data_IF_194106715493
#
_entry.id   IF_194106715493
#
_cell.length_a   1.000
_cell.length_b   1.000
_cell.length_c   1.000
_cell.angle_alpha   90.00
_cell.angle_beta   90.00
_cell.angle_gamma   90.00
#
_symmetry.space_group_name_H-M   'P 1'
#
loop_
_entity.id
_entity.type
_entity.pdbx_description
1 polymer ?
#
# COMPACT_ATOMS: atom_id res chain seq x y z
N UNK A 1 31.67 -31.40 13.23
CA UNK A 1 30.78 -31.27 12.48
C UNK A 1 28.92 -30.71 12.47
N UNK A 2 28.76 -29.71 13.19
CA UNK A 2 27.21 -29.38 12.88
C UNK A 2 26.96 -28.22 13.48
N UNK A 3 27.38 -27.13 13.42
CA UNK A 3 27.42 -25.61 14.31
C UNK A 3 27.01 -24.84 13.13
N UNK A 4 26.98 -25.09 11.89
CA UNK A 4 27.07 -23.53 10.84
C UNK A 4 25.67 -23.50 10.75
N UNK A 5 24.28 -24.64 10.72
CA UNK A 5 22.86 -24.16 10.58
C UNK A 5 21.87 -23.37 11.03
N UNK A 6 21.86 -22.83 12.49
CA UNK A 6 21.19 -22.66 13.14
C UNK A 6 21.39 -21.02 13.10
N UNK A 7 22.74 -20.22 13.03
CA UNK A 7 22.90 -18.91 12.57
C UNK A 7 22.05 -18.39 11.06
N UNK A 8 21.89 -19.37 9.96
CA UNK A 8 21.89 -19.01 8.90
C UNK A 8 20.19 -19.03 8.78
N UNK A 9 19.60 -19.88 9.59
CA UNK A 9 18.23 -19.79 9.42
C UNK A 9 17.17 -18.71 10.20
N UNK A 10 18.11 -18.25 11.28
CA UNK A 10 17.49 -16.88 12.29
C UNK A 10 17.81 -15.58 11.19
N UNK A 11 18.66 -15.75 10.29
CA UNK A 11 19.35 -14.61 9.53
C UNK A 11 17.65 -14.44 8.26
N UNK A 12 17.38 -15.56 7.92
CA UNK A 12 16.91 -15.28 6.56
C UNK A 12 15.21 -15.22 7.37
N UNK A 13 14.76 -15.68 9.01
CA UNK A 13 13.78 -15.41 9.05
C UNK A 13 13.26 -13.80 9.80
N UNK A 14 14.23 -13.30 9.54
CA UNK A 14 14.44 -11.33 10.33
C UNK A 14 14.29 -10.55 9.05
N UNK A 15 14.16 -11.76 7.46
CA UNK A 15 14.57 -10.83 6.22
C UNK A 15 13.35 -10.77 5.21
N UNK A 16 12.46 -11.75 5.85
CA UNK A 16 11.32 -12.22 4.73
C UNK A 16 9.67 -12.55 5.80
N UNK A 17 9.76 -11.47 6.52
CA UNK A 17 8.12 -11.37 7.18
C UNK A 17 7.17 -10.96 6.23
N UNK A 18 5.86 -11.92 5.70
CA UNK A 18 5.34 -11.32 4.82
C UNK A 18 4.07 -10.39 5.58
N UNK A 19 3.80 -9.80 5.11
CA UNK A 19 2.64 -8.41 5.86
C UNK A 19 1.65 -9.36 5.87
N UNK A 20 0.97 -9.48 7.16
CA UNK A 20 -0.25 -10.34 7.79
C UNK A 20 -1.68 -9.63 7.91
N UNK A 21 -2.39 -10.00 7.54
CA UNK A 21 -3.91 -9.10 7.48
C UNK A 21 -3.93 -9.48 8.60
N UNK A 22 -4.59 -8.25 9.28
CA UNK A 22 -4.90 -8.29 10.87
C UNK A 22 -3.93 -8.33 11.71
N UNK A 23 -2.57 -8.00 11.23
CA UNK A 23 -1.39 -8.14 12.42
C UNK A 23 -1.15 -6.07 12.11
N UNK A 24 -0.64 -5.46 12.66
CA UNK A 24 0.56 -4.47 12.54
C UNK A 24 1.40 -4.22 12.03
N UNK A 25 1.37 -3.02 11.24
CA UNK A 25 2.76 -3.10 10.00
C UNK A 25 3.95 -2.42 11.05
N UNK A 26 5.11 -2.31 10.50
CA UNK A 26 6.16 -1.88 11.05
C UNK A 26 6.17 -0.88 10.94
N UNK A 27 6.48 0.08 12.07
CA UNK A 27 6.21 1.57 12.14
C UNK A 27 7.99 2.08 11.69
N UNK A 28 8.01 2.34 10.33
CA UNK A 28 9.52 2.75 10.01
C UNK A 28 9.12 4.36 9.83
N UNK A 29 10.57 4.85 9.62
CA UNK A 29 10.71 6.50 8.74
C UNK A 29 11.32 6.16 7.77
N UNK A 30 10.61 6.91 6.74
CA UNK A 30 11.31 7.12 5.60
C UNK A 30 11.38 8.82 5.10
N UNK A 31 11.90 9.24 4.46
CA UNK A 31 12.26 10.55 3.33
C UNK A 31 10.98 10.40 2.14
N UNK A 32 10.14 11.64 2.26
CA UNK A 32 9.18 12.11 0.96
C UNK A 32 9.58 13.04 0.89
N UNK A 33 9.19 12.86 -0.78
CA UNK A 33 8.87 14.31 -2.13
C UNK A 33 7.86 14.67 -1.94
N UNK A 34 6.99 15.25 -1.04
CA UNK A 34 5.98 15.99 -1.61
C UNK A 34 5.94 17.82 -1.57
N UNK A 35 5.11 18.07 -2.44
CA UNK A 35 4.73 19.54 -2.62
C UNK A 35 6.09 20.34 -2.39
N UNK A 36 7.16 20.00 -3.31
CA UNK A 36 8.60 20.82 -3.58
C UNK A 36 9.09 20.64 -2.33
N UNK A 37 8.88 19.74 -1.43
CA UNK A 37 9.89 19.62 -0.03
C UNK A 37 10.59 18.12 0.19
N UNK A 38 11.12 18.21 0.83
CA UNK A 38 11.96 16.81 1.49
C UNK A 38 11.43 16.65 3.23
N UNK A 39 10.87 15.76 3.26
CA UNK A 39 10.51 15.76 5.08
C UNK A 39 10.35 14.17 5.53
N UNK A 40 10.92 14.07 6.21
CA UNK A 40 11.02 12.22 6.86
C UNK A 40 9.56 12.21 7.55
N UNK A 41 8.72 11.28 7.73
CA UNK A 41 7.82 10.29 8.00
C UNK A 41 8.05 9.41 8.51
N UNK A 42 7.33 9.27 9.70
CA UNK A 42 6.88 7.98 10.38
C UNK A 42 5.87 7.17 9.76
N UNK A 43 5.73 5.71 9.83
CA UNK A 43 4.41 5.34 9.04
C UNK A 43 3.09 5.31 9.84
N UNK A 44 3.37 5.14 11.08
CA UNK A 44 2.17 5.27 12.58
C UNK A 44 1.61 6.83 12.64
N UNK A 45 2.11 7.90 12.02
CA UNK A 45 2.02 9.54 11.89
C UNK A 45 1.07 9.19 10.95
N UNK A 46 1.29 8.76 9.79
CA UNK A 46 -0.08 8.58 8.78
C UNK A 46 -1.27 8.45 8.50
N UNK A 47 -0.77 6.76 9.03
CA UNK A 47 -2.49 6.03 9.38
C UNK A 47 -2.98 6.58 10.48
N UNK A 48 -2.49 7.18 11.52
CA UNK A 48 -3.14 8.02 12.62
C UNK A 48 -4.32 8.66 12.79
N UNK A 49 -5.43 8.13 13.10
CA UNK A 49 -7.14 8.64 13.21
C UNK A 49 -7.46 8.85 11.14
N UNK A 50 -6.44 8.46 10.42
CA UNK A 50 -6.88 8.05 8.73
C UNK A 50 -6.77 6.69 8.49
N UNK A 51 -6.92 6.25 7.33
CA UNK A 51 -6.80 4.91 6.67
C UNK A 51 -5.61 5.45 5.72
N UNK A 52 -4.71 4.33 5.71
CA UNK A 52 -3.35 4.69 4.27
C UNK A 52 -3.42 3.53 3.58
N UNK A 53 -3.42 4.70 2.22
CA UNK A 53 -2.73 3.37 1.27
C UNK A 53 -1.07 3.44 1.31
N UNK A 54 -0.34 2.45 0.75
CA UNK A 54 1.01 1.77 0.39
C UNK A 54 0.62 1.58 -1.03
N UNK A 55 1.38 2.37 -2.07
CA UNK A 55 1.37 2.23 -3.06
C UNK A 55 2.50 2.06 -3.52
N UNK A 56 3.36 0.46 -4.00
CA UNK A 56 4.80 0.09 -4.29
C UNK A 56 4.61 0.10 -5.66
N UNK A 57 5.43 0.51 -6.15
CA UNK A 57 5.89 0.39 -7.66
C UNK A 57 7.28 0.07 -8.04
N UNK A 58 7.97 0.06 -8.85
CA UNK A 58 9.15 -0.43 -9.59
C UNK A 58 9.69 0.90 -9.62
N UNK A 59 9.61 1.36 -10.19
CA UNK A 59 10.85 2.85 -10.32
C UNK A 59 10.05 3.67 -11.00
N UNK A 60 10.63 5.22 -10.50
CA UNK A 60 10.29 6.23 -11.32
C UNK A 60 11.05 6.37 -13.01
N UNK A 61 10.29 6.96 -13.83
CA UNK A 61 10.82 7.13 -15.38
C UNK A 61 10.95 6.20 -16.00
N UNK A 62 9.71 4.68 -15.97
CA UNK A 62 9.40 4.20 -16.02
C UNK A 62 8.23 4.38 -17.19
N UNK A 63 7.13 2.97 -17.68
CA UNK A 63 6.37 2.98 -18.29
C UNK A 63 4.97 3.00 -17.95
N UNK A 64 4.40 1.47 -17.02
CA UNK A 64 3.23 1.47 -16.49
C UNK A 64 3.40 2.51 -15.32
N UNK A 65 4.24 2.64 -14.53
CA UNK A 65 4.24 3.81 -13.26
C UNK A 65 3.56 5.14 -13.28
N UNK A 66 3.63 5.71 -14.20
CA UNK A 66 3.53 7.04 -14.49
C UNK A 66 1.53 7.04 -15.11
N UNK A 67 1.50 6.04 -15.11
CA UNK A 67 -0.30 5.88 -15.50
C UNK A 67 -1.15 5.75 -14.78
N UNK A 68 -0.37 4.62 -13.51
CA UNK A 68 -0.80 4.16 -12.51
C UNK A 68 -0.76 5.28 -10.88
N UNK A 69 -0.01 6.18 -11.15
CA UNK A 69 0.44 7.22 -10.13
C UNK A 69 -0.68 8.39 -10.66
N UNK A 70 -0.97 8.41 -11.90
CA UNK A 70 -1.49 9.61 -12.72
C UNK A 70 -3.18 9.07 -12.45
N UNK A 71 -3.17 8.02 -12.56
CA UNK A 71 -4.91 7.37 -12.15
C UNK A 71 -5.14 7.80 -10.59
N UNK A 72 -4.04 7.19 -9.93
CA UNK A 72 -4.03 6.85 -8.51
C UNK A 72 -4.29 8.59 -8.02
N UNK A 73 -3.75 10.07 -8.75
CA UNK A 73 -3.86 11.76 -8.10
C UNK A 73 -4.84 12.13 -8.81
N UNK A 74 -6.00 11.34 -10.00
CA UNK A 74 -6.46 12.10 -10.04
C UNK A 74 -7.71 11.61 -9.09
N UNK A 75 -8.17 10.69 -8.28
CA UNK A 75 -8.33 9.75 -7.67
C UNK A 75 -8.19 10.01 -6.24
N UNK A 76 -7.13 10.71 -6.01
CA UNK A 76 -7.00 11.14 -4.81
C UNK A 76 -7.52 12.16 -3.76
N UNK A 77 -8.36 13.43 -4.26
CA UNK A 77 -9.50 14.35 -3.79
C UNK A 77 -10.44 13.25 -3.24
N UNK A 78 -10.68 12.08 -3.95
CA UNK A 78 -12.04 11.32 -3.29
C UNK A 78 -11.77 10.56 -2.20
N UNK A 79 -10.20 10.03 -2.10
CA UNK A 79 -9.57 9.55 -1.42
C UNK A 79 -9.40 10.53 0.18
N UNK A 80 -9.22 11.48 -0.18
CA UNK A 80 -9.11 12.52 0.94
C UNK A 80 -10.35 12.80 1.65
N UNK A 81 -11.04 12.82 1.01
CA UNK A 81 -12.73 12.77 1.38
C UNK A 81 -13.43 11.55 2.16
N UNK A 82 -12.94 10.68 1.90
CA UNK A 82 -13.01 9.22 2.44
C UNK A 82 -11.72 9.12 4.04
N UNK A 83 -11.40 10.26 4.33
CA UNK A 83 -10.45 10.02 5.39
C UNK A 83 -9.39 9.15 4.91
N UNK A 84 -8.88 8.58 3.58
CA UNK A 84 -7.76 7.86 3.53
C UNK A 84 -6.45 8.72 2.87
N UNK A 85 -5.53 8.18 3.95
CA UNK A 85 -3.98 9.28 3.39
C UNK A 85 -3.58 8.02 2.10
N UNK A 86 -2.42 8.47 1.08
CA UNK A 86 -2.17 7.51 -0.04
C UNK A 86 -0.58 8.19 0.04
N UNK A 87 0.48 6.94 0.18
CA UNK A 87 1.82 7.44 0.02
C UNK A 87 1.92 6.41 -1.21
N UNK A 88 2.85 6.51 -2.32
CA UNK A 88 3.64 5.97 -3.36
C UNK A 88 4.61 5.58 -2.51
N UNK A 89 5.65 4.75 -3.38
CA UNK A 89 6.74 4.15 -3.05
C UNK A 89 7.59 3.42 -3.73
N UNK A 90 8.96 3.49 -3.95
CA UNK A 90 10.03 3.05 -4.50
C UNK A 90 11.08 3.27 -4.15
N UNK A 91 11.94 1.69 -4.77
CA UNK A 91 13.85 2.41 -4.40
C UNK A 91 14.20 3.44 -4.80
N UNK A 92 13.61 4.16 -5.14
CA UNK A 92 14.03 5.21 -5.64
C UNK A 92 14.53 6.48 -4.63
N UNK A 93 15.54 7.39 -4.63
CA UNK A 93 15.57 8.69 -4.05
C UNK A 93 14.63 9.35 -4.10
N UNK A 94 14.15 10.59 -2.79
CA UNK A 94 13.69 11.49 -2.83
C UNK A 94 13.69 12.86 -4.06
N UNK A 95 15.39 12.77 -4.40
CA UNK A 95 16.04 13.23 -5.31
C UNK A 95 15.15 13.26 -6.85
N UNK A 96 15.29 11.63 -7.32
CA UNK A 96 14.79 11.13 -8.54
C UNK A 96 13.06 11.35 -8.32
N UNK A 97 12.03 11.39 -7.42
CA UNK A 97 10.86 11.51 -7.11
C UNK A 97 10.98 12.99 -7.51
N UNK A 98 11.44 13.90 -7.05
CA UNK A 98 11.44 15.33 -7.39
C UNK A 98 11.73 15.51 -8.83
N UNK A 99 12.72 15.30 -9.44
CA UNK A 99 12.92 15.59 -10.94
C UNK A 99 11.82 14.65 -11.96
N UNK A 100 11.46 13.58 -11.47
CA UNK A 100 10.00 12.84 -12.12
C UNK A 100 9.39 13.90 -11.95
N UNK A 101 8.65 14.15 -11.21
CA UNK A 101 7.89 15.03 -10.40
C UNK A 101 7.99 16.50 -11.45
N UNK A 102 8.95 17.03 -11.45
CA UNK A 102 9.34 18.00 -12.16
C UNK A 102 9.47 18.24 -13.84
N UNK A 103 9.40 16.77 -14.19
CA UNK A 103 9.76 16.92 -15.76
C UNK A 103 8.29 16.06 -16.37
N UNK A 104 7.51 14.98 -15.89
CA UNK A 104 6.39 14.52 -15.83
C UNK A 104 5.30 15.05 -16.31
N UNK A 105 4.38 14.98 -16.74
CA UNK A 105 3.17 15.69 -17.07
C UNK A 105 2.45 15.16 -15.88
N UNK A 106 2.05 13.50 -15.98
CA UNK A 106 1.25 12.85 -15.79
C UNK A 106 1.58 12.87 -13.96
N UNK A 107 3.18 12.96 -13.44
CA UNK A 107 3.31 12.80 -12.25
C UNK A 107 3.06 14.15 -11.50
N UNK A 108 3.57 15.19 -12.65
CA UNK A 108 2.91 16.86 -11.87
C UNK A 108 1.62 16.99 -11.21
N UNK A 109 1.01 15.74 -11.74
CA UNK A 109 -0.40 16.16 -11.07
C UNK A 109 -0.32 15.32 -9.22
N UNK A 110 0.70 14.37 -8.97
CA UNK A 110 0.80 13.51 -7.67
C UNK A 110 1.10 14.76 -6.56
N UNK A 111 -0.14 14.51 -5.99
CA UNK A 111 -0.58 15.80 -4.51
C UNK A 111 -0.05 14.68 -3.22
N UNK A 112 0.08 13.38 -3.73
CA UNK A 112 0.04 12.72 -2.29
C UNK A 112 1.99 12.01 -1.98
N UNK A 113 2.33 11.88 -1.11
CA UNK A 113 3.52 11.64 -0.48
C UNK A 113 4.65 10.36 -1.70
N UNK A 114 5.54 11.15 -1.86
CA UNK A 114 6.37 9.71 -2.87
C UNK A 114 7.47 9.37 -1.78
N UNK A 115 7.43 8.61 -1.20
CA UNK A 115 8.40 7.75 -0.61
C UNK A 115 9.22 7.22 -1.20
N UNK A 116 10.81 7.99 -0.52
CA UNK A 116 12.30 7.08 -1.01
C UNK A 116 12.52 5.64 -0.12
N UNK A 117 12.52 4.47 -1.14
CA UNK A 117 13.27 3.28 -0.45
C UNK A 117 14.55 2.80 -0.79
N UNK A 118 15.36 3.84 -1.00
CA UNK A 118 16.40 3.27 -1.94
C UNK A 118 17.62 2.58 -1.00
N UNK A 119 17.31 1.57 0.29
CA UNK A 119 17.57 0.14 0.97
C UNK A 119 16.73 -0.47 0.62
N UNK A 120 15.29 -0.49 0.08
CA UNK A 120 14.43 -1.81 0.15
C UNK A 120 14.11 -2.07 1.08
N UNK A 121 14.26 -1.37 2.21
CA UNK A 121 13.79 -1.64 4.01
C UNK A 121 12.16 -1.80 3.29
N UNK A 122 11.33 -0.45 2.67
CA UNK A 122 9.64 -0.89 2.91
C UNK A 122 9.53 -1.58 2.38
N UNK A 123 10.23 -1.98 1.15
CA UNK A 123 9.67 -3.32 0.24
C UNK A 123 10.20 -4.22 0.85
N UNK A 124 10.89 -4.52 1.21
CA UNK A 124 11.33 -5.99 2.56
C UNK A 124 10.45 -6.36 3.41
N UNK A 125 9.88 -5.11 4.29
CA UNK A 125 8.78 -5.38 5.53
C UNK A 125 7.36 -5.51 4.88
N UNK A 126 7.56 -5.10 3.80
CA UNK A 126 5.96 -5.15 2.63
C UNK A 126 5.82 -6.49 1.93
N UNK A 127 7.52 -7.23 1.93
CA UNK A 127 7.44 -8.43 1.08
C UNK A 127 7.40 -7.86 -0.57
N UNK A 128 7.24 -7.52 -0.84
CA UNK A 128 7.46 -7.01 -2.54
C UNK A 128 8.83 -6.55 -3.18
N UNK A 129 10.26 -6.58 -2.38
CA UNK A 129 11.21 -6.34 -2.83
C UNK A 129 11.57 -7.27 -3.86
N UNK A 130 12.15 -7.26 -4.78
CA UNK A 130 13.11 -7.91 -5.57
C UNK A 130 14.24 -7.90 -5.78
N UNK A 131 15.48 -9.17 -5.36
CA UNK A 131 16.62 -8.78 -5.07
C UNK A 131 17.38 -8.34 -5.65
N UNK A 132 17.45 -9.57 -6.64
CA UNK A 132 17.79 -9.48 -8.15
C UNK A 132 18.09 -7.99 -8.64
N UNK A 133 16.60 -7.53 -8.76
CA UNK A 133 16.61 -6.51 -9.66
C UNK A 133 16.54 -5.37 -8.41
N UNK A 134 16.64 -4.57 -7.69
CA UNK A 134 16.68 -4.02 -6.64
C UNK A 134 15.32 -3.07 -6.64
N UNK A 135 14.47 -3.85 -6.84
CA UNK A 135 12.90 -2.80 -7.68
C UNK A 135 11.64 -3.54 -6.78
N UNK A 136 10.76 -2.30 -6.63
CA UNK A 136 9.61 -3.13 -5.86
C UNK A 136 8.38 -3.77 -7.22
N UNK A 137 8.11 -4.76 -6.77
CA UNK A 137 6.72 -5.53 -7.05
C UNK A 137 5.21 -4.46 -7.20
N UNK A 138 4.14 -4.70 -8.02
CA UNK A 138 3.25 -3.62 -7.87
C UNK A 138 2.49 -4.02 -6.67
N UNK A 139 2.52 -3.47 -5.00
CA UNK A 139 1.83 -3.89 -4.24
C UNK A 139 0.90 -2.52 -4.09
N UNK A 140 0.31 -3.04 -3.04
CA UNK A 140 -0.91 -2.10 -2.69
C UNK A 140 -1.41 -2.61 -1.09
N UNK A 141 -1.46 -1.89 -0.20
CA UNK A 141 -1.61 -2.37 0.96
C UNK A 141 -2.15 -1.14 1.50
N UNK A 142 -3.86 -1.75 2.35
CA UNK A 142 -4.51 -0.83 2.79
C UNK A 142 -4.43 -1.54 4.93
N UNK A 143 -4.51 -0.19 5.40
CA UNK A 143 -3.81 -0.04 6.45
C UNK A 143 -5.34 1.07 7.58
N UNK A 144 -5.84 0.57 8.05
CA UNK A 144 -6.59 0.85 9.38
C UNK A 144 -6.15 2.08 10.36
N UNK A 145 -6.72 2.70 10.77
CA UNK A 145 -6.50 3.85 11.59
C UNK A 145 -5.71 3.35 13.03
N UNK A 146 -5.68 1.79 13.37
CA UNK A 146 -4.67 1.29 14.67
C UNK A 146 -3.66 0.64 13.74
N UNK A 147 -3.16 0.73 12.50
CA UNK A 147 -2.28 0.61 11.71
C UNK A 147 -2.12 -0.83 11.70
N UNK A 148 -3.22 -1.69 11.63
CA UNK A 148 -3.44 -2.89 11.17
C UNK A 148 -3.47 -3.47 9.61
N UNK A 149 -3.08 -4.10 8.96
CA UNK A 149 -3.42 -4.67 7.88
C UNK A 149 -4.49 -4.97 7.64
N UNK A 150 -5.68 -4.60 6.59
CA UNK A 150 -7.01 -5.06 6.09
C UNK A 150 -6.86 -5.77 4.63
N UNK A 151 -6.46 -5.25 4.01
CA UNK A 151 -6.03 -5.57 2.50
C UNK A 151 -4.89 -6.01 1.61
N UNK A 152 -4.55 -6.30 1.13
CA UNK A 152 -3.38 -6.37 0.02
C UNK A 152 -3.61 -7.05 -1.38
N UNK A 153 -3.21 -6.55 -2.04
CA UNK A 153 -2.74 -6.89 -3.49
C UNK A 153 -1.15 -6.95 -4.22
N UNK A 154 -0.61 -7.63 -5.24
CA UNK A 154 0.63 -7.80 -5.43
C UNK A 154 0.46 -8.20 -6.70
N UNK A 155 0.83 -7.29 -7.97
CA UNK A 155 0.94 -7.83 -9.49
C UNK A 155 2.33 -7.61 -9.37
N UNK A 156 2.47 -8.70 -10.92
CA UNK A 156 3.51 -8.63 -11.51
C UNK A 156 4.05 -7.23 -12.39
N UNK A 157 5.28 -7.06 -12.53
CA UNK A 157 5.47 -5.35 -12.35
C UNK A 157 4.99 -5.80 -13.98
N UNK A 158 4.43 -6.16 -15.69
CA UNK A 158 3.94 -6.42 -16.62
C UNK A 158 2.41 -5.76 -16.43
N UNK A 159 1.68 -5.77 -15.09
CA UNK A 159 0.15 -5.45 -14.80
C UNK A 159 0.05 -4.57 -13.91
N UNK A 160 -0.37 -3.24 -14.78
CA UNK A 160 -1.28 -2.12 -14.05
C UNK A 160 -2.50 -2.80 -13.09
N UNK A 161 -2.37 -1.57 -11.81
CA UNK A 161 -3.68 -2.10 -10.85
C UNK A 161 -4.92 -0.60 -11.63
N UNK A 162 -5.65 -1.64 -11.02
CA UNK A 162 -7.33 -0.67 -10.78
C UNK A 162 -7.60 0.29 -9.79
N UNK A 163 -7.64 1.37 -10.10
CA UNK A 163 -7.67 2.73 -8.38
C UNK A 163 -9.28 2.80 -8.68
N UNK A 164 -10.26 2.04 -9.22
CA UNK A 164 -11.57 2.14 -8.99
C UNK A 164 -12.18 0.57 -8.02
N UNK A 165 -11.18 -0.86 -8.20
CA UNK A 165 -11.24 -1.37 -7.36
C UNK A 165 -10.66 -1.22 -5.98
N UNK A 166 -9.60 -0.45 -5.85
CA UNK A 166 -8.76 0.33 -4.97
C UNK A 166 -9.79 0.87 -3.55
N UNK A 167 -10.57 1.47 -4.56
CA UNK A 167 -11.52 2.66 -3.87
C UNK A 167 -12.53 1.77 -3.05
N UNK A 168 -13.15 0.92 -4.07
CA UNK A 168 -14.28 -0.30 -3.57
C UNK A 168 -13.68 -1.46 -2.28
N UNK A 169 -12.11 -1.56 -2.10
CA UNK A 169 -11.99 -2.38 -0.83
C UNK A 169 -11.98 -1.08 0.11
N UNK A 170 -11.56 -0.42 -0.64
CA UNK A 170 -11.53 0.82 0.80
C UNK A 170 -12.61 1.09 1.51
N UNK A 171 -13.88 1.47 0.55
CA UNK A 171 -15.14 1.54 1.16
C UNK A 171 -15.72 0.35 1.92
N UNK A 172 -15.37 -0.89 1.02
CA UNK A 172 -15.41 -2.37 2.15
C UNK A 172 -15.32 -2.22 3.31
N UNK A 173 -13.71 -1.66 3.24
CA UNK A 173 -13.16 -1.83 4.53
C UNK A 173 -13.46 -1.21 5.64
N UNK A 174 -13.87 -0.02 5.47
CA UNK A 174 -14.50 1.33 5.99
C UNK A 174 -16.19 0.72 6.54
N UNK A 175 -16.87 0.27 5.65
CA UNK A 175 -18.09 -0.38 6.43
C UNK A 175 -18.01 -1.47 7.12
N UNK A 176 -17.03 -2.46 6.83
CA UNK A 176 -17.20 -3.54 7.87
C UNK A 176 -16.62 -3.24 9.28
N UNK A 177 -15.89 -2.11 9.00
CA UNK A 177 -15.19 -1.61 10.43
C UNK A 177 -15.99 -0.44 11.00
N UNK A 178 -17.09 -0.23 10.62
CA UNK A 178 -17.98 0.66 10.92
C UNK A 178 -19.21 -0.42 11.53
N UNK A 179 -19.32 -1.13 10.92
CA UNK A 179 -20.71 -1.74 11.31
C UNK A 179 -20.58 -3.67 11.21
N UNK A 180 -20.26 -3.53 12.93
CA UNK A 180 -20.30 -4.70 13.70
C UNK A 180 -20.86 -5.88 13.19
N UNK A 181 -20.33 -7.04 12.90
CA UNK A 181 -21.26 -8.29 12.37
C UNK A 181 -22.31 -8.21 11.49
N UNK A 182 -21.59 -7.47 10.47
CA UNK A 182 -22.03 -7.51 9.03
C UNK A 182 -20.84 -7.76 8.02
N UNK A 183 -21.02 -7.89 6.89
CA UNK A 183 -19.81 -8.59 5.24
C UNK A 183 -20.43 -8.12 4.40
N UNK A 184 -19.71 -7.91 3.74
CA UNK A 184 -19.68 -7.18 2.31
C UNK A 184 -19.53 -8.61 1.62
N UNK A 185 -20.16 -8.58 0.48
CA UNK A 185 -20.12 -10.14 -0.19
C UNK A 185 -19.37 -9.29 -1.34
N UNK A 186 -19.68 -10.47 -2.23
CA UNK A 186 -18.69 -10.10 -3.39
C UNK A 186 -18.84 -9.15 -4.66
N UNK A 187 -17.90 -8.32 -5.08
CA UNK A 187 -18.39 -6.91 -5.51
C UNK A 187 -19.83 -6.56 -5.36
N UNK A 188 -19.48 -5.83 -3.91
CA UNK A 188 -19.97 -4.76 -3.21
C UNK A 188 -19.85 -3.69 -3.32
N UNK A 189 -20.70 -2.64 -3.91
CA UNK A 189 -20.35 -1.52 -3.32
C UNK A 189 -21.18 -0.68 -2.54
N UNK A 190 -21.07 0.76 -2.27
CA UNK A 190 -21.77 1.43 -1.49
C UNK A 190 -23.34 1.40 -1.83
N UNK A 191 -24.53 1.52 -0.50
CA UNK A 191 -25.89 0.92 -0.91
C UNK A 191 -26.25 -0.13 -1.37
N UNK A 192 -25.40 -1.30 -1.46
CA UNK A 192 -26.06 -3.07 -2.08
C UNK A 192 -25.99 -3.00 -0.59
N UNK A 193 -26.89 -4.78 -0.77
CA UNK A 193 -27.20 -5.50 0.83
C UNK A 193 -26.19 -5.86 1.29
N UNK A 194 -25.78 -5.73 2.60
CA UNK A 194 -24.94 -6.81 3.13
C UNK A 194 -25.32 -7.93 3.89
N UNK A 195 -24.34 -8.67 4.63
CA UNK A 195 -25.24 -9.77 5.23
C UNK A 195 -24.65 -9.80 6.66
N UNK A 196 -25.35 -10.56 7.31
CA UNK A 196 -25.11 -10.45 8.70
C UNK A 196 -25.07 -12.33 8.85
N UNK A 197 -24.08 -12.96 9.26
CA UNK A 197 -23.73 -14.26 8.74
C UNK A 197 -24.33 -14.90 9.89
N UNK A 198 -24.81 -15.90 10.10
CA UNK A 198 -25.30 -17.26 11.03
C UNK A 198 -26.24 -18.26 10.52
N UNK A 199 -26.03 -19.06 11.94
CA UNK A 199 -26.16 -20.40 11.08
C UNK A 199 -27.44 -20.78 10.37
N UNK A 200 -28.57 -19.90 10.35
CA UNK A 200 -29.72 -19.88 9.48
C UNK A 200 -29.44 -19.66 7.86
N UNK A 201 -28.24 -18.79 7.83
CA UNK A 201 -27.81 -18.64 6.08
C UNK A 201 -27.12 -20.02 5.51
N UNK A 202 -26.60 -20.72 6.67
CA UNK A 202 -25.62 -22.02 5.96
C UNK A 202 -26.11 -22.77 5.07
N UNK A 203 -25.85 -22.65 4.23
CA UNK A 203 -26.14 -23.44 2.85
C UNK A 203 -27.95 -22.64 1.56
N UNK A 204 -27.47 -21.60 2.36
CA UNK A 204 -28.91 -20.59 1.70
C UNK A 204 -28.88 -19.94 1.01
N UNK A 205 -27.34 -19.67 0.81
CA UNK A 205 -26.71 -17.81 -0.32
C UNK A 205 -25.56 -18.86 -1.24
#
# INVERSE_FOLDING_TARGET
>A
MSEIFEDDIMFDSCFNRQPVIGEKVFDREFTVYQSNKFTKKKLSTLYKNKWLVLFFYPADFTFICPTELEDLAEAYPKLKKMGVEVVSVSTDTEFTHKAWHDTSEAIKKVKFPMAADPTGQLCRDFGVYIMEEGLALRGTFIINPKGELVAMEVHDNSIGRNVDELIRKIQAAQFVASHKGQVCTAKWTPGKKTLKPGIKLVGKI
#
